data_IF_912658230403
#
_entry.id   IF_912658230403
#
_cell.length_a   1.000
_cell.length_b   1.000
_cell.length_c   1.000
_cell.angle_alpha   90.00
_cell.angle_beta   90.00
_cell.angle_gamma   90.00
#
_symmetry.space_group_name_H-M   'P 1'
#
loop_
_entity.id
_entity.type
_entity.pdbx_description
1 polymer ?
#
# COMPACT_ATOMS: atom_id res chain seq x y z
N UNK A 1 -31.41 -15.26 9.00
CA UNK A 1 -31.59 -14.01 10.03
C UNK A 1 -31.35 -14.29 11.25
N UNK A 2 -30.25 -13.19 11.63
CA UNK A 2 -29.94 -13.31 13.48
C UNK A 2 -31.14 -12.91 14.05
N UNK A 3 -31.02 -13.39 15.38
CA UNK A 3 -32.09 -12.69 16.43
C UNK A 3 -31.76 -11.29 16.42
N UNK A 4 -33.33 -10.64 16.48
CA UNK A 4 -32.93 -9.56 16.63
C UNK A 4 -32.02 -8.65 18.23
N UNK A 5 -32.75 -9.17 18.94
CA UNK A 5 -31.85 -9.53 20.31
C UNK A 5 -30.51 -9.71 20.39
N UNK A 6 -29.83 -10.28 19.64
CA UNK A 6 -28.56 -10.71 19.42
C UNK A 6 -27.71 -9.54 18.43
N UNK A 7 -28.60 -9.03 17.67
CA UNK A 7 -27.81 -8.45 17.03
C UNK A 7 -28.05 -6.28 17.81
N UNK A 8 -28.54 -6.47 18.26
CA UNK A 8 -28.64 -5.59 19.28
C UNK A 8 -27.73 -5.43 20.85
N UNK A 9 -27.25 -6.53 20.89
CA UNK A 9 -26.87 -6.92 21.99
C UNK A 9 -24.92 -6.70 21.35
N UNK A 10 -24.90 -7.01 20.01
CA UNK A 10 -23.62 -7.39 19.55
C UNK A 10 -23.19 -5.81 19.30
N UNK A 11 -24.09 -4.86 18.87
CA UNK A 11 -24.01 -3.44 17.86
C UNK A 11 -23.61 -2.58 19.69
N UNK A 12 -24.01 -2.80 20.30
CA UNK A 12 -24.03 -2.00 21.91
C UNK A 12 -22.85 -2.47 22.64
N UNK A 13 -22.30 -3.35 22.73
CA UNK A 13 -21.29 -3.91 23.74
C UNK A 13 -19.89 -3.19 22.63
N UNK A 14 -19.92 -3.82 21.41
CA UNK A 14 -18.82 -3.06 19.89
C UNK A 14 -18.78 -1.62 20.58
N UNK A 15 -19.74 -0.72 20.15
CA UNK A 15 -19.40 0.28 20.18
C UNK A 15 -19.35 1.02 21.20
N UNK A 16 -19.78 0.28 22.46
CA UNK A 16 -18.91 0.71 23.71
C UNK A 16 -17.80 0.80 24.02
N UNK A 17 -17.34 -0.52 23.42
CA UNK A 17 -15.74 -0.68 23.56
C UNK A 17 -14.84 -0.21 22.58
N UNK A 18 -15.49 0.43 21.49
CA UNK A 18 -15.16 1.30 20.44
C UNK A 18 -14.40 2.94 21.29
N UNK A 19 -15.17 3.28 21.49
CA UNK A 19 -16.04 4.56 22.17
C UNK A 19 -14.58 4.36 23.75
N UNK A 20 -14.19 3.48 24.04
CA UNK A 20 -13.23 3.52 25.48
C UNK A 20 -11.88 2.69 24.77
N UNK A 21 -11.69 2.26 23.72
CA UNK A 21 -10.41 1.73 23.58
C UNK A 21 -9.91 1.86 21.94
N UNK A 22 -10.73 2.65 21.25
CA UNK A 22 -10.19 3.50 20.01
C UNK A 22 -8.84 3.65 20.57
N UNK A 23 -7.68 3.38 19.35
CA UNK A 23 -6.72 4.20 19.09
C UNK A 23 -6.72 5.49 18.17
N UNK A 24 -5.83 6.42 19.20
CA UNK A 24 -6.02 7.70 18.47
C UNK A 24 -5.28 7.73 16.75
N UNK A 25 -5.50 8.01 16.10
CA UNK A 25 -5.22 8.12 14.87
C UNK A 25 -5.93 9.82 14.32
N UNK A 26 -4.57 9.94 13.48
CA UNK A 26 -4.88 10.85 12.85
C UNK A 26 -5.90 11.10 11.54
N UNK A 27 -6.56 10.37 11.36
CA UNK A 27 -7.36 10.71 10.29
C UNK A 27 -8.76 10.12 11.23
N UNK A 28 -8.63 9.79 12.05
CA UNK A 28 -10.10 9.41 13.04
C UNK A 28 -10.12 10.79 13.88
N UNK A 29 -9.86 12.71 13.69
CA UNK A 29 -9.69 13.49 14.49
C UNK A 29 -11.43 14.52 14.10
N UNK A 30 -11.45 14.52 12.74
CA UNK A 30 -12.35 14.42 12.33
C UNK A 30 -12.96 14.03 10.76
N UNK A 31 -14.37 13.84 10.43
CA UNK A 31 -15.38 13.30 9.49
C UNK A 31 -14.60 13.70 7.94
N UNK A 32 -13.80 14.39 7.61
CA UNK A 32 -13.46 15.37 6.46
C UNK A 32 -13.02 13.72 5.60
N UNK A 33 -14.34 13.71 4.40
CA UNK A 33 -14.04 12.13 3.40
C UNK A 33 -12.63 12.72 2.30
N UNK A 34 -12.32 13.81 1.98
CA UNK A 34 -11.03 13.68 1.28
C UNK A 34 -9.76 12.75 2.30
N UNK A 35 -9.60 13.24 3.93
CA UNK A 35 -8.77 12.89 4.68
C UNK A 35 -8.82 11.72 4.53
N UNK A 36 -9.78 10.88 4.93
CA UNK A 36 -10.47 9.33 5.01
C UNK A 36 -10.16 8.83 3.36
N UNK A 37 -10.65 9.34 2.81
CA UNK A 37 -9.98 8.77 1.72
C UNK A 37 -8.52 8.19 1.44
N UNK A 38 -7.65 9.42 1.55
CA UNK A 38 -6.52 9.30 1.74
C UNK A 38 -6.32 8.79 2.69
N UNK A 39 -6.14 8.22 4.00
CA UNK A 39 -6.34 7.46 4.78
C UNK A 39 -6.39 5.68 4.28
N UNK A 40 -7.75 5.92 3.68
CA UNK A 40 -7.89 4.32 3.30
C UNK A 40 -6.78 3.56 1.93
N UNK A 41 -6.50 4.82 1.13
CA UNK A 41 -5.60 4.56 0.14
C UNK A 41 -4.31 4.17 0.80
N UNK A 42 -3.89 4.71 1.89
CA UNK A 42 -2.52 4.74 2.21
C UNK A 42 -2.90 3.29 3.03
N UNK A 43 -3.60 2.83 3.42
CA UNK A 43 -4.32 2.04 4.67
C UNK A 43 -3.97 0.38 3.47
N UNK A 44 -4.52 0.23 2.40
CA UNK A 44 -4.50 -0.75 1.73
C UNK A 44 -3.14 -1.75 1.78
N UNK A 45 -3.12 -2.58 2.13
CA UNK A 45 -2.05 -3.56 2.36
C UNK A 45 -0.58 -2.68 3.24
N UNK A 46 -1.38 -1.62 4.23
CA UNK A 46 -0.07 -1.20 4.53
C UNK A 46 0.01 -0.93 6.36
N UNK A 47 0.31 -1.33 6.85
CA UNK A 47 0.44 -1.25 9.00
C UNK A 47 0.08 -0.57 9.06
N UNK A 48 -0.90 0.24 10.35
CA UNK A 48 -1.18 1.76 10.83
C UNK A 48 0.04 2.62 11.16
N UNK A 49 1.12 1.36 11.94
CA UNK A 49 2.24 2.17 12.49
C UNK A 49 3.02 2.88 11.05
N UNK A 50 2.97 2.53 10.06
CA UNK A 50 3.92 2.64 9.29
C UNK A 50 2.90 4.42 8.22
N UNK A 51 1.89 3.93 8.27
CA UNK A 51 1.15 5.10 7.68
C UNK A 51 1.12 6.44 8.41
N UNK A 52 1.24 6.52 9.51
CA UNK A 52 1.22 7.91 10.12
C UNK A 52 1.51 8.28 10.40
N UNK A 53 3.26 8.76 10.25
CA UNK A 53 4.24 9.08 9.75
C UNK A 53 3.88 9.42 8.16
N UNK A 54 3.53 8.95 7.27
CA UNK A 54 3.48 9.62 6.07
C UNK A 54 2.29 10.11 5.78
N UNK A 55 1.17 9.96 6.03
CA UNK A 55 -0.34 10.67 6.35
C UNK A 55 -0.08 12.22 6.85
N UNK A 56 0.59 12.12 8.21
CA UNK A 56 0.85 13.85 8.59
C UNK A 56 1.38 14.18 7.62
N UNK A 57 3.06 13.89 6.66
CA UNK A 57 3.57 14.57 5.79
C UNK A 57 2.70 14.77 4.66
N UNK A 58 2.04 14.30 4.22
CA UNK A 58 1.06 14.01 3.17
C UNK A 58 -0.64 15.36 3.38
N UNK A 59 -0.52 15.33 4.31
CA UNK A 59 -1.50 16.53 4.68
C UNK A 59 -0.85 17.60 4.87
N UNK A 60 0.36 17.74 4.97
CA UNK A 60 0.96 19.32 5.40
C UNK A 60 1.03 19.79 3.36
N UNK A 61 1.88 18.44 3.09
CA UNK A 61 1.49 19.03 1.41
C UNK A 61 0.43 19.27 0.70
N UNK A 62 -0.40 18.11 0.76
CA UNK A 62 -1.79 18.26 0.02
C UNK A 62 -2.74 17.77 0.52
N UNK A 63 -3.36 18.98 1.68
CA UNK A 63 -4.46 19.49 2.38
C UNK A 63 -5.81 18.95 2.28
N UNK A 64 -5.82 19.31 1.24
CA UNK A 64 -7.21 19.03 -0.02
C UNK A 64 -6.95 17.92 -1.60
N UNK A 65 -7.84 18.07 -1.91
CA UNK A 65 -7.98 17.17 -3.58
C UNK A 65 -7.39 18.11 -4.23
N UNK A 66 -7.62 19.34 -4.31
CA UNK A 66 -7.75 20.41 -5.44
C UNK A 66 -6.13 20.94 -5.24
N UNK A 67 -5.54 20.23 -4.05
CA UNK A 67 -3.91 20.83 -3.87
C UNK A 67 -3.16 19.43 -4.59
N UNK A 68 -3.72 18.43 -4.61
CA UNK A 68 -3.24 16.83 -4.67
C UNK A 68 -3.80 16.89 -6.25
N UNK A 69 -4.79 17.28 -6.94
CA UNK A 69 -5.54 17.62 -8.32
C UNK A 69 -3.60 18.34 -9.17
N UNK A 70 -3.76 19.41 -8.32
CA UNK A 70 -2.77 20.55 -8.88
C UNK A 70 -1.31 20.28 -9.01
N UNK A 71 -1.04 19.15 -7.86
CA UNK A 71 0.32 18.54 -7.90
C UNK A 71 1.08 17.48 -8.94
N UNK A 72 2.49 17.77 -9.68
CA UNK A 72 2.73 17.10 -10.36
C UNK A 72 3.09 15.16 -9.91
N UNK A 73 2.72 14.28 -10.81
CA UNK A 73 2.79 12.94 -10.73
C UNK A 73 4.40 12.54 -9.68
N UNK A 74 4.97 13.36 -9.88
CA UNK A 74 6.76 13.08 -9.51
C UNK A 74 6.59 13.32 -7.98
N UNK A 75 5.73 14.92 -7.68
CA UNK A 75 5.82 15.39 -6.35
C UNK A 75 4.87 14.07 -5.57
N UNK A 76 3.98 13.96 -6.22
CA UNK A 76 3.07 12.39 -5.01
C UNK A 76 3.47 11.73 -4.99
N UNK A 77 4.43 11.18 -5.76
CA UNK A 77 5.16 9.81 -5.81
C UNK A 77 6.39 9.45 -4.73
N UNK A 78 6.99 11.01 -5.28
CA UNK A 78 8.25 11.25 -3.78
C UNK A 78 7.48 11.36 -2.86
N UNK A 79 6.51 11.89 -2.00
CA UNK A 79 5.62 12.32 -1.16
C UNK A 79 5.20 10.53 -0.66
N UNK A 80 4.84 9.73 -1.70
CA UNK A 80 4.91 7.88 -1.16
C UNK A 80 5.49 6.87 -1.15
N UNK A 81 7.23 8.04 -1.34
CA UNK A 81 8.41 6.77 -1.61
C UNK A 81 8.54 6.09 -0.17
N UNK A 82 8.52 4.66 -0.26
CA UNK A 82 8.61 3.93 1.01
C UNK A 82 7.16 3.05 1.04
N UNK A 83 6.45 3.47 1.16
CA UNK A 83 4.97 2.66 1.06
C UNK A 83 4.69 1.68 0.41
N UNK A 84 5.55 1.68 -0.88
CA UNK A 84 5.08 0.57 -1.45
C UNK A 84 3.80 0.57 -2.52
N UNK A 85 3.66 -0.19 -3.68
CA UNK A 85 1.97 -0.36 -4.90
C UNK A 85 1.97 1.49 -5.11
N UNK A 86 3.26 1.55 -5.53
CA UNK A 86 2.87 3.18 -6.09
C UNK A 86 1.67 3.44 -7.21
N UNK A 87 0.70 2.17 -7.58
CA UNK A 87 -0.11 2.54 -8.35
C UNK A 87 -1.37 3.25 -7.42
N UNK A 88 -1.34 3.02 -5.72
CA UNK A 88 -2.42 3.38 -4.81
C UNK A 88 -2.22 4.86 -5.09
N UNK A 89 -1.15 5.60 -4.95
CA UNK A 89 -0.59 7.19 -4.95
C UNK A 89 -0.85 7.95 -6.35
N UNK A 90 -0.98 7.37 -7.37
CA UNK A 90 -1.45 7.37 -9.14
C UNK A 90 -2.64 7.80 -8.88
N UNK A 91 -3.56 6.08 -8.52
CA UNK A 91 -4.87 6.77 -8.67
C UNK A 91 -5.69 7.38 -7.36
N UNK A 92 -5.23 7.67 -6.28
CA UNK A 92 -5.72 8.64 -5.30
C UNK A 92 -5.43 10.07 -5.79
N UNK A 93 -4.52 10.51 -6.73
CA UNK A 93 -4.10 11.92 -8.07
C UNK A 93 -4.92 11.64 -8.74
N UNK A 94 -5.36 10.73 -9.22
CA UNK A 94 -6.45 10.80 -10.57
C UNK A 94 -7.63 10.73 -9.42
N UNK A 95 -7.88 10.34 -8.98
CA UNK A 95 -9.60 10.44 -7.89
C UNK A 95 -9.59 12.13 -7.77
N UNK A 96 -8.43 12.76 -7.31
CA UNK A 96 -8.42 14.00 -6.90
C UNK A 96 -8.64 14.74 -8.14
N UNK A 97 -8.51 15.09 -9.24
CA UNK A 97 -8.46 15.13 -10.69
C UNK A 97 -9.88 15.02 -10.94
N UNK A 98 -10.12 14.17 -10.58
CA UNK A 98 -11.86 13.56 -11.19
C UNK A 98 -12.51 14.02 -9.89
N UNK A 99 -12.07 14.28 -8.99
CA UNK A 99 -13.25 14.76 -7.96
C UNK A 99 -13.24 16.43 -8.43
N UNK A 100 -12.23 17.30 -8.93
CA UNK A 100 -11.97 18.58 -9.30
C UNK A 100 -13.25 18.55 -10.76
N UNK A 101 -12.63 17.69 -11.76
CA UNK A 101 -13.32 18.02 -12.80
C UNK A 101 -14.74 17.41 -12.78
N UNK A 102 -15.28 16.35 -12.06
CA UNK A 102 -16.88 15.98 -12.13
C UNK A 102 -17.28 16.08 -11.19
N UNK A 103 -17.13 16.40 -9.94
CA UNK A 103 -17.92 16.69 -8.22
C UNK A 103 -17.27 18.20 -7.96
N UNK A 104 -17.06 18.87 -8.17
CA UNK A 104 -16.91 20.15 -8.08
C UNK A 104 -16.12 20.57 -6.42
N UNK A 105 -15.14 19.67 -6.39
CA UNK A 105 -13.68 19.74 -6.04
C UNK A 105 -14.42 18.97 -4.34
N UNK A 106 -15.56 17.91 -4.03
CA UNK A 106 -16.36 17.30 -3.10
C UNK A 106 -16.05 15.93 -3.31
N UNK A 107 -15.62 14.81 -2.78
CA UNK A 107 -15.79 13.98 -2.37
C UNK A 107 -17.28 13.37 -2.81
N UNK A 108 -17.26 12.47 -3.56
CA UNK A 108 -18.58 11.92 -3.82
C UNK A 108 -19.55 11.49 -2.71
N UNK A 109 -20.54 11.56 -2.26
CA UNK A 109 -21.10 10.65 -1.24
C UNK A 109 -22.54 9.87 -1.39
N UNK A 110 -22.38 9.26 -2.63
CA UNK A 110 -23.01 7.96 -2.80
C UNK A 110 -22.28 6.93 -3.56
N UNK A 111 -22.67 5.40 -3.62
CA UNK A 111 -21.79 4.30 -3.97
C UNK A 111 -21.99 4.26 -5.04
N UNK A 112 -22.66 4.77 -6.60
CA UNK A 112 -22.75 4.82 -7.49
C UNK A 112 -21.45 5.54 -8.29
N UNK A 113 -21.55 6.67 -7.54
CA UNK A 113 -20.61 8.30 -7.94
C UNK A 113 -18.82 7.64 -7.42
N UNK A 114 -18.98 7.39 -6.27
CA UNK A 114 -17.68 7.01 -5.47
C UNK A 114 -16.98 5.56 -5.97
N UNK A 115 -17.25 4.68 -6.59
CA UNK A 115 -17.16 3.83 -7.42
C UNK A 115 -16.35 3.67 -8.81
N UNK A 116 -16.63 5.20 -9.14
CA UNK A 116 -16.10 5.55 -10.33
C UNK A 116 -14.37 6.14 -10.24
N UNK A 117 -14.35 6.72 -8.96
CA UNK A 117 -12.95 7.07 -8.52
C UNK A 117 -11.67 6.03 -9.14
N UNK A 118 -10.88 6.25 -9.68
CA UNK A 118 -9.86 5.33 -9.52
C UNK A 118 -8.66 4.75 -8.54
N UNK A 119 -9.00 3.31 -8.29
CA UNK A 119 -8.48 2.51 -7.25
C UNK A 119 -9.00 2.45 -5.98
N UNK A 120 -11.25 2.88 -6.34
CA UNK A 120 -11.85 2.76 -5.28
C UNK A 120 -12.99 1.82 -5.75
N UNK A 121 -12.36 0.88 -4.57
CA UNK A 121 -13.21 -0.44 -4.27
C UNK A 121 -14.82 -0.60 -3.67
N UNK A 122 -15.66 -1.68 -3.64
CA UNK A 122 -16.36 -1.76 -2.76
C UNK A 122 -16.22 -1.40 -0.99
N UNK A 123 -14.72 -1.87 -0.48
CA UNK A 123 -14.27 -1.48 0.70
C UNK A 123 -14.08 -0.31 1.04
N UNK A 124 -13.01 0.55 0.08
CA UNK A 124 -12.86 1.97 0.11
C UNK A 124 -13.93 2.54 0.08
N UNK A 125 -15.01 2.56 -0.97
CA UNK A 125 -16.04 3.16 -1.21
C UNK A 125 -17.06 3.10 0.54
N UNK A 126 -17.26 1.66 0.59
CA UNK A 126 -18.21 1.51 2.01
C UNK A 126 -17.39 2.26 3.32
N UNK A 127 -15.90 2.56 3.06
CA UNK A 127 -15.29 3.06 4.25
C UNK A 127 -15.80 4.57 4.41
N UNK A 128 -15.36 5.63 3.48
CA UNK A 128 -15.39 6.93 3.35
C UNK A 128 -16.96 7.12 3.47
N UNK A 129 -17.92 6.26 2.74
CA UNK A 129 -19.26 6.57 2.74
C UNK A 129 -19.65 6.57 4.34
N UNK A 130 -19.55 5.69 4.73
CA UNK A 130 -19.74 5.11 6.69
C UNK A 130 -19.48 5.84 7.52
N UNK A 131 -17.71 6.25 7.31
CA UNK A 131 -16.95 7.10 8.18
C UNK A 131 -16.91 8.85 7.99
N UNK A 132 -17.15 8.75 6.64
CA UNK A 132 -17.12 10.76 6.58
C UNK A 132 -18.79 11.03 6.54
N UNK A 133 -19.93 10.00 5.78
CA UNK A 133 -21.06 10.71 5.60
C UNK A 133 -22.50 10.17 6.56
N UNK A 134 -21.87 9.21 7.51
CA UNK A 134 -22.41 8.20 8.42
C UNK A 134 -23.41 7.39 7.51
N UNK A 135 -23.13 6.96 6.05
CA UNK A 135 -24.13 6.94 5.41
C UNK A 135 -24.28 4.73 5.72
N UNK A 136 -25.57 4.14 5.70
CA UNK A 136 -25.54 2.33 6.28
C UNK A 136 -24.74 1.97 5.09
N UNK A 137 -23.93 1.94 5.00
CA UNK A 137 -23.05 0.85 4.04
C UNK A 137 -21.57 -0.21 4.70
N UNK A 138 -21.85 -1.33 4.60
CA UNK A 138 -21.21 -2.27 5.40
C UNK A 138 -19.42 -1.79 4.37
N UNK A 139 -18.09 -2.60 5.10
CA UNK A 139 -17.00 -2.75 5.11
C UNK A 139 -16.31 -3.68 5.13
N UNK A 140 -15.72 -4.72 4.21
CA UNK A 140 -15.15 -5.90 4.94
C UNK A 140 -13.81 -6.21 4.44
N UNK A 141 -13.05 -5.87 5.20
CA UNK A 141 -11.11 -6.20 5.37
C UNK A 141 -11.09 -7.54 5.74
N UNK A 142 -9.70 -7.82 5.46
CA UNK A 142 -9.34 -8.74 6.48
C UNK A 142 -9.57 -9.24 7.36
N UNK A 143 -9.33 -8.53 8.80
CA UNK A 143 -9.74 -8.31 10.09
C UNK A 143 -11.21 -8.27 9.93
N UNK A 144 -12.05 -7.78 9.38
CA UNK A 144 -13.34 -8.34 9.81
C UNK A 144 -14.32 -9.68 9.07
N UNK A 145 -13.63 -9.72 8.14
CA UNK A 145 -13.45 -11.17 7.49
C UNK A 145 -12.77 -12.40 8.39
N UNK A 146 -12.04 -12.21 9.34
CA UNK A 146 -11.43 -12.98 10.36
C UNK A 146 -12.35 -12.89 11.94
N UNK A 147 -13.11 -11.70 12.03
CA UNK A 147 -14.00 -11.40 13.35
C UNK A 147 -15.34 -12.02 13.27
N UNK A 148 -15.81 -11.96 11.60
CA UNK A 148 -17.42 -12.54 11.73
C UNK A 148 -16.90 -13.98 11.65
N UNK A 149 -15.99 -14.63 10.80
CA UNK A 149 -15.62 -15.93 10.96
C UNK A 149 -16.04 -16.59 12.31
N UNK A 150 -15.03 -16.00 12.91
CA UNK A 150 -14.89 -16.58 14.73
C UNK A 150 -16.15 -16.36 15.29
N UNK A 151 -16.93 -15.49 15.14
CA UNK A 151 -18.24 -15.03 15.56
C UNK A 151 -18.90 -15.88 15.21
N UNK A 152 -19.48 -16.21 13.76
CA UNK A 152 -20.40 -17.23 13.70
C UNK A 152 -19.89 -18.44 13.16
N UNK A 153 -18.64 -18.97 13.61
CA UNK A 153 -18.17 -20.15 12.89
C UNK A 153 -18.26 -20.46 11.42
N UNK A 154 -18.15 -19.45 10.95
CA UNK A 154 -18.26 -19.30 9.12
C UNK A 154 -17.01 -19.97 8.85
N UNK A 155 -16.98 -21.23 8.14
CA UNK A 155 -16.17 -21.79 7.36
C UNK A 155 -15.97 -21.58 5.83
N UNK A 156 -15.86 -20.04 6.05
CA UNK A 156 -15.34 -18.92 4.71
C UNK A 156 -14.22 -18.39 4.70
N UNK A 157 -13.06 -18.64 4.03
CA UNK A 157 -11.85 -17.97 3.63
C UNK A 157 -11.97 -17.07 3.08
N UNK A 158 -13.25 -16.56 2.53
CA UNK A 158 -13.80 -15.47 1.27
C UNK A 158 -12.75 -16.00 0.14
N UNK A 159 -12.40 -17.06 -0.07
CA UNK A 159 -11.27 -17.21 -1.81
C UNK A 159 -12.50 -17.82 -2.61
N UNK A 160 -13.59 -17.51 -2.69
CA UNK A 160 -14.67 -18.42 -3.60
C UNK A 160 -16.06 -16.34 -3.22
N UNK A 161 -16.60 -16.34 -4.55
CA UNK A 161 -17.31 -15.22 -4.49
C UNK A 161 -18.63 -15.88 -3.67
N UNK A 162 -19.09 -16.69 -3.53
CA UNK A 162 -20.41 -17.26 -2.35
C UNK A 162 -19.82 -16.88 -1.07
N UNK A 163 -19.23 -17.28 -0.95
CA UNK A 163 -18.41 -16.93 0.82
C UNK A 163 -18.33 -15.69 0.70
N UNK A 164 -17.57 -14.88 0.16
CA UNK A 164 -17.57 -13.01 0.37
C UNK A 164 -19.20 -13.00 -0.29
N UNK A 165 -20.02 -13.10 -0.46
CA UNK A 165 -21.46 -12.58 -0.53
C UNK A 165 -21.93 -12.45 0.74
N UNK A 166 -21.63 -13.94 1.22
CA UNK A 166 -22.44 -13.91 2.95
C UNK A 166 -21.63 -13.55 3.92
N UNK A 167 -20.62 -13.13 3.46
CA UNK A 167 -19.72 -11.80 4.26
C UNK A 167 -20.05 -10.38 3.93
N UNK A 168 -20.23 -10.04 3.21
CA UNK A 168 -21.20 -8.60 3.14
C UNK A 168 -22.40 -8.45 3.31
N UNK A 169 -23.11 -9.45 2.98
CA UNK A 169 -24.80 -9.58 3.81
C UNK A 169 -25.14 -9.57 5.38
N UNK A 170 -24.11 -10.66 5.77
CA UNK A 170 -23.99 -10.54 7.19
C UNK A 170 -23.40 -9.34 7.95
N UNK A 171 -22.55 -8.76 7.14
CA UNK A 171 -22.23 -7.14 7.81
C UNK A 171 -23.03 -5.86 7.91
N UNK A 172 -23.58 -6.05 6.66
CA UNK A 172 -25.04 -5.56 6.19
C UNK A 172 -26.13 -5.37 7.23
N UNK A 173 -26.49 -6.88 7.73
CA UNK A 173 -27.49 -7.07 8.52
C UNK A 173 -26.80 -6.47 10.19
N UNK A 174 -25.99 -6.44 10.70
CA UNK A 174 -24.87 -6.31 11.80
C UNK A 174 -24.95 -4.61 11.69
N UNK A 175 -24.97 -3.73 10.58
CA UNK A 175 -24.99 -1.93 10.94
C UNK A 175 -25.91 -1.58 11.51
N UNK A 176 -25.93 -0.89 12.26
CA UNK A 176 -26.90 -0.34 12.96
C UNK A 176 -27.37 0.95 12.33
N UNK A 177 -28.33 1.75 12.54
CA UNK A 177 -28.92 2.48 11.52
C UNK A 177 -28.23 3.82 12.39
N UNK A 178 -27.57 4.25 13.16
CA UNK A 178 -26.81 5.33 13.88
C UNK A 178 -25.60 4.98 13.63
N UNK A 179 -24.64 5.88 13.86
CA UNK A 179 -23.12 5.45 13.71
C UNK A 179 -22.49 4.27 13.03
N UNK A 180 -22.72 4.34 11.62
CA UNK A 180 -22.45 3.46 10.87
C UNK A 180 -20.90 2.99 10.45
N UNK A 181 -20.44 4.41 10.76
CA UNK A 181 -18.97 4.93 11.05
C UNK A 181 -18.16 4.43 11.88
N UNK A 182 -18.67 4.75 12.97
CA UNK A 182 -18.27 3.83 14.07
C UNK A 182 -17.96 2.74 14.03
N UNK A 183 -19.49 1.69 13.49
CA UNK A 183 -19.41 0.31 13.94
C UNK A 183 -18.74 -0.37 13.04
N UNK A 184 -18.36 0.22 11.56
CA UNK A 184 -17.43 -0.40 10.85
C UNK A 184 -15.87 -0.34 11.63
N UNK A 185 -15.52 0.98 11.80
CA UNK A 185 -14.03 1.33 12.80
C UNK A 185 -14.21 0.23 13.80
N UNK A 186 -15.19 0.32 14.57
CA UNK A 186 -15.17 -0.86 15.79
C UNK A 186 -14.45 -1.87 15.33
N UNK A 187 -15.33 -2.90 14.65
CA UNK A 187 -14.72 -3.95 13.70
C UNK A 187 -13.57 -4.29 13.90
N UNK A 188 -13.12 -3.34 12.51
CA UNK A 188 -11.58 -3.35 11.71
C UNK A 188 -10.61 -3.34 13.26
N UNK A 189 -10.79 -2.40 14.14
CA UNK A 189 -9.92 -2.03 15.76
C UNK A 189 -9.70 -3.29 16.71
N UNK A 190 -11.53 -3.91 16.96
CA UNK A 190 -11.48 -5.36 17.33
C UNK A 190 -10.04 -6.40 16.31
N UNK A 191 -10.32 -6.46 15.37
CA UNK A 191 -9.63 -7.57 13.88
C UNK A 191 -7.93 -6.94 14.57
N UNK A 192 -7.63 -5.71 14.38
CA UNK A 192 -6.31 -5.19 14.86
C UNK A 192 -5.75 -5.48 15.96
N UNK A 193 -6.50 -5.30 17.36
CA UNK A 193 -5.85 -4.87 18.54
C UNK A 193 -6.39 -6.46 19.54
N UNK A 194 -7.56 -7.01 19.20
CA UNK A 194 -8.11 -7.67 20.19
C UNK A 194 -8.10 -9.51 19.78
N UNK A 195 -9.06 -9.54 18.43
CA UNK A 195 -9.18 -10.87 17.91
C UNK A 195 -8.04 -10.88 16.68
N UNK A 196 -6.38 -11.39 17.26
CA UNK A 196 -5.52 -11.34 16.16
C UNK A 196 -5.53 -12.59 15.95
N UNK A 197 -4.93 -12.79 14.49
CA UNK A 197 -4.18 -13.96 13.72
C UNK A 197 -4.05 -15.40 14.39
N UNK A 198 -3.43 -15.04 15.43
CA UNK A 198 -2.62 -16.09 16.24
C UNK A 198 -2.83 -15.34 17.56
N UNK A 199 -3.41 -16.27 18.62
CA UNK A 199 -3.66 -16.24 19.70
C UNK A 199 -4.60 -14.58 20.31
N UNK A 200 -5.41 -14.94 19.96
CA UNK A 200 -6.08 -13.61 20.02
C UNK A 200 -6.62 -13.20 21.24
N UNK A 201 -6.81 -12.29 22.16
CA UNK A 201 -7.35 -11.54 23.33
C UNK A 201 -8.74 -12.09 23.78
N UNK A 202 -8.99 -12.82 23.90
CA UNK A 202 -10.80 -13.51 24.01
C UNK A 202 -11.39 -12.69 25.14
N UNK A 203 -10.11 -12.92 26.58
CA UNK A 203 -10.90 -13.05 27.80
C UNK A 203 -11.20 -11.63 27.87
N UNK A 204 -10.37 -10.38 26.87
CA UNK A 204 -10.75 -8.55 26.44
C UNK A 204 -12.06 -8.53 25.77
N UNK A 205 -12.16 -9.73 25.01
CA UNK A 205 -13.02 -9.50 23.68
C UNK A 205 -14.72 -8.72 24.59
N UNK A 206 -15.19 -7.69 23.95
CA UNK A 206 -16.31 -6.99 24.25
C UNK A 206 -17.44 -8.30 23.46
N UNK A 207 -16.89 -9.58 22.96
CA UNK A 207 -17.91 -9.92 21.53
C UNK A 207 -17.98 -11.40 22.36
N UNK A 208 -17.03 -11.44 23.42
CA UNK A 208 -16.62 -12.97 24.44
C UNK A 208 -18.03 -14.02 24.54
N UNK A 209 -18.89 -13.25 24.77
CA UNK A 209 -20.44 -13.80 25.08
C UNK A 209 -21.26 -14.53 24.64
N UNK A 210 -20.46 -13.90 23.11
CA UNK A 210 -21.94 -14.10 22.28
C UNK A 210 -20.98 -14.58 20.73
N UNK A 211 -19.95 -14.87 21.14
CA UNK A 211 -19.03 -15.82 20.08
C UNK A 211 -18.57 -17.00 19.96
N UNK A 212 -19.24 -17.66 18.35
CA UNK A 212 -19.44 -19.00 18.62
C UNK A 212 -18.01 -19.93 18.98
N UNK A 213 -16.98 -19.12 18.55
CA UNK A 213 -15.39 -19.87 18.07
C UNK A 213 -15.30 -19.89 19.83
N UNK A 214 -15.29 -18.84 20.32
CA UNK A 214 -14.65 -18.80 22.04
C UNK A 214 -15.75 -19.68 22.44
N UNK A 215 -17.01 -19.96 22.79
CA UNK A 215 -17.70 -20.77 23.25
C UNK A 215 -17.12 -22.45 23.23
N UNK A 216 -16.91 -22.44 21.84
CA UNK A 216 -16.51 -24.05 21.53
C UNK A 216 -15.14 -24.00 20.97
N UNK A 217 -14.39 -23.32 21.98
CA UNK A 217 -12.96 -23.51 21.99
C UNK A 217 -12.35 -23.30 20.55
N UNK A 218 -12.99 -22.86 19.53
CA UNK A 218 -12.47 -23.37 17.97
C UNK A 218 -12.04 -21.78 17.50
N UNK A 219 -11.41 -20.57 18.06
CA UNK A 219 -10.89 -19.48 17.35
C UNK A 219 -9.68 -19.81 16.96
N UNK A 220 -8.83 -20.66 17.00
CA UNK A 220 -7.35 -20.81 16.55
C UNK A 220 -7.74 -21.94 14.91
N UNK A 221 -8.71 -22.47 14.59
CA UNK A 221 -9.31 -22.70 13.47
C UNK A 221 -10.24 -21.73 12.70
N UNK A 222 -10.88 -20.86 12.63
CA UNK A 222 -10.88 -19.92 12.37
C UNK A 222 -10.85 -18.56 11.72
N UNK A 223 -10.52 -18.21 10.60
CA UNK A 223 -11.00 -18.89 9.36
C UNK A 223 -9.80 -19.81 9.11
N UNK A 224 -10.42 -20.62 7.97
CA UNK A 224 -9.66 -21.62 8.07
C UNK A 224 -7.96 -21.29 7.41
N UNK A 225 -6.89 -21.54 7.52
CA UNK A 225 -5.90 -20.72 7.12
C UNK A 225 -5.65 -21.30 5.61
N UNK A 226 -5.53 -19.97 4.96
CA UNK A 226 -5.28 -19.69 3.49
C UNK A 226 -3.62 -20.82 2.60
N UNK A 227 -4.10 -20.95 1.71
CA UNK A 227 -3.07 -21.57 0.88
C UNK A 227 -1.44 -20.83 1.01
N UNK A 228 -0.53 -21.11 1.29
CA UNK A 228 0.69 -20.56 1.30
C UNK A 228 1.24 -19.77 -0.18
N UNK A 229 1.53 -18.41 -0.01
CA UNK A 229 1.75 -17.60 -1.56
C UNK A 229 2.92 -18.70 -1.83
N UNK A 230 3.64 -19.14 -2.81
CA UNK A 230 4.91 -19.43 -2.63
C UNK A 230 5.63 -17.81 -3.46
N UNK A 231 6.75 -17.69 -2.50
CA UNK A 231 7.87 -15.97 -2.71
C UNK A 231 8.59 -16.67 -3.84
N UNK A 232 8.67 -16.00 -4.04
CA UNK A 232 9.84 -16.01 -5.53
C UNK A 232 10.91 -15.36 -5.64
N UNK A 233 11.72 -15.72 -5.73
CA UNK A 233 13.28 -15.21 -5.11
C UNK A 233 14.06 -14.69 -6.52
N UNK A 234 14.43 -13.09 -6.23
CA UNK A 234 14.97 -12.84 -7.77
C UNK A 234 16.19 -11.83 -7.48
N UNK A 235 16.82 -12.22 -8.26
CA UNK A 235 18.34 -11.31 -8.21
C UNK A 235 18.64 -11.06 -9.13
N UNK A 236 18.84 -9.10 -9.19
CA UNK A 236 18.97 -8.21 -10.09
C UNK A 236 20.01 -7.73 -9.84
N UNK A 237 21.11 -6.81 -10.97
CA UNK A 237 22.00 -6.42 -10.89
C UNK A 237 22.37 -4.85 -11.49
N UNK A 238 22.24 -3.95 -10.95
CA UNK A 238 22.04 -2.46 -11.02
C UNK A 238 23.37 -1.86 -11.47
N UNK A 239 24.03 -1.02 -12.54
CA UNK A 239 25.05 0.06 -12.40
C UNK A 239 24.68 1.41 -12.24
N UNK A 240 25.49 1.80 -11.18
CA UNK A 240 25.53 3.21 -10.98
C UNK A 240 26.60 3.87 -11.91
N UNK A 241 26.24 4.08 -13.35
CA UNK A 241 27.08 4.67 -14.05
C UNK A 241 27.42 6.31 -13.88
N UNK A 242 29.16 6.62 -13.33
CA UNK A 242 29.70 8.25 -13.20
C UNK A 242 29.87 8.62 -14.87
N UNK A 243 29.35 10.28 -14.86
CA UNK A 243 29.87 10.62 -15.86
C UNK A 243 30.52 12.14 -15.01
N UNK A 244 31.87 12.25 -15.00
CA UNK A 244 32.10 14.05 -14.87
C UNK A 244 31.44 14.43 -13.63
N UNK A 245 31.40 13.64 -12.50
CA UNK A 245 30.17 13.92 -11.47
C UNK A 245 29.44 13.36 -11.14
N UNK A 246 28.59 13.41 -12.35
CA UNK A 246 27.17 12.88 -12.45
C UNK A 246 26.65 11.19 -12.20
N UNK A 247 25.51 11.57 -12.13
CA UNK A 247 25.09 9.42 -12.15
C UNK A 247 24.11 9.75 -13.01
N UNK A 248 24.28 8.21 -14.11
CA UNK A 248 22.75 8.10 -14.45
C UNK A 248 21.60 7.73 -14.10
N UNK A 249 20.71 8.17 -14.55
CA UNK A 249 19.19 7.58 -13.64
C UNK A 249 18.30 7.29 -15.04
N UNK A 250 17.25 6.84 -15.06
CA UNK A 250 16.63 6.55 -16.10
C UNK A 250 14.66 6.25 -15.29
N UNK A 251 14.20 6.72 -16.39
CA UNK A 251 12.49 6.77 -15.68
C UNK A 251 11.89 5.75 -16.10
N UNK A 252 11.00 4.87 -15.33
CA UNK A 252 10.81 3.79 -15.72
C UNK A 252 9.93 3.83 -16.71
N UNK A 253 9.04 2.96 -17.60
CA UNK A 253 7.85 3.59 -18.36
C UNK A 253 6.47 3.57 -17.80
N UNK A 254 5.41 4.40 -17.80
CA UNK A 254 4.15 4.32 -17.18
C UNK A 254 3.89 3.38 -16.94
N UNK A 255 3.44 2.32 -17.66
CA UNK A 255 2.92 0.99 -17.77
C UNK A 255 3.86 -0.31 -17.46
N UNK A 256 3.56 -0.91 -16.32
CA UNK A 256 4.38 -1.99 -15.99
C UNK A 256 4.21 -1.82 -14.32
N UNK A 257 5.31 -2.55 -13.31
CA UNK A 257 6.05 -2.20 -12.07
C UNK A 257 6.56 -1.50 -11.88
N UNK A 258 6.11 -0.85 -10.95
CA UNK A 258 7.24 0.30 -10.46
C UNK A 258 7.07 1.40 -11.56
N UNK A 259 6.21 1.61 -12.56
CA UNK A 259 6.60 2.70 -13.68
C UNK A 259 6.43 4.20 -13.15
N UNK A 260 7.01 5.26 -14.01
CA UNK A 260 7.41 6.45 -13.58
C UNK A 260 8.36 7.06 -12.39
N UNK A 261 8.45 5.41 -11.63
CA UNK A 261 9.29 6.04 -10.48
C UNK A 261 11.15 5.97 -11.45
N UNK A 262 11.98 6.60 -10.55
CA UNK A 262 13.17 6.39 -11.47
C UNK A 262 14.44 5.34 -10.72
N UNK A 263 14.97 5.15 -11.75
CA UNK A 263 15.96 3.95 -11.43
C UNK A 263 17.56 3.87 -11.70
N UNK A 264 18.34 3.35 -10.97
CA UNK A 264 19.34 2.80 -12.07
C UNK A 264 19.30 1.91 -12.82
N UNK A 265 19.75 1.89 -13.99
CA UNK A 265 20.12 0.64 -15.02
C UNK A 265 20.11 -0.74 -14.58
N UNK A 266 19.64 -1.62 -15.41
CA UNK A 266 20.24 -3.13 -15.27
C UNK A 266 19.24 -3.87 -14.94
N UNK A 267 19.24 -5.19 -14.72
CA UNK A 267 18.49 -6.30 -14.38
C UNK A 267 17.72 -7.51 -13.97
N UNK A 268 17.36 -8.17 -13.87
CA UNK A 268 17.08 -9.82 -13.37
C UNK A 268 18.56 -10.54 -14.39
N UNK A 269 19.01 -11.19 -13.48
CA UNK A 269 20.13 -12.19 -13.86
C UNK A 269 19.20 -13.13 -14.25
N UNK A 270 19.52 -13.83 -15.26
CA UNK A 270 19.11 -15.28 -16.14
C UNK A 270 19.52 -16.58 -15.43
N UNK A 271 18.85 -17.66 -15.73
CA UNK A 271 19.95 -18.50 -15.51
C UNK A 271 21.37 -18.95 -15.84
N UNK A 272 22.45 -19.44 -15.27
CA UNK A 272 23.72 -19.60 -15.94
C UNK A 272 24.40 -18.46 -15.58
N UNK A 273 23.81 -16.95 -15.51
CA UNK A 273 24.45 -15.82 -16.12
C UNK A 273 25.04 -15.10 -14.41
N UNK A 274 26.19 -15.14 -14.45
CA UNK A 274 26.73 -13.86 -13.12
C UNK A 274 26.02 -12.82 -12.99
N UNK A 275 26.33 -11.99 -12.03
CA UNK A 275 25.98 -10.49 -11.62
C UNK A 275 26.85 -9.60 -12.94
N UNK A 276 27.79 -9.72 -13.15
CA UNK A 276 28.48 -9.15 -14.13
C UNK A 276 28.06 -9.19 -15.90
N UNK A 277 27.90 -10.52 -16.01
CA UNK A 277 27.38 -10.66 -17.23
C UNK A 277 26.02 -10.09 -17.47
N UNK A 278 25.08 -10.65 -16.66
CA UNK A 278 24.03 -9.74 -16.25
C UNK A 278 24.04 -7.34 -16.55
N UNK A 279 24.80 -7.16 -16.07
CA UNK A 279 24.96 -6.01 -16.01
C UNK A 279 25.39 -5.82 -17.40
N UNK A 280 26.47 -6.04 -17.71
CA UNK A 280 26.69 -5.99 -19.35
C UNK A 280 25.87 -6.17 -20.41
N UNK A 281 25.07 -7.37 -20.58
CA UNK A 281 24.16 -7.65 -21.20
C UNK A 281 22.64 -6.10 -21.04
N UNK A 282 22.26 -6.18 -19.82
CA UNK A 282 21.63 -5.05 -19.48
C UNK A 282 21.80 -3.72 -19.89
N UNK A 283 22.53 -3.20 -19.61
CA UNK A 283 23.05 -1.84 -20.08
C UNK A 283 23.25 -1.67 -21.43
N UNK A 284 23.97 -2.87 -22.50
CA UNK A 284 23.96 -3.11 -23.76
C UNK A 284 22.64 -2.93 -24.34
N UNK A 285 21.93 -3.70 -23.75
CA UNK A 285 20.40 -3.73 -24.31
C UNK A 285 19.66 -2.47 -24.04
N UNK A 286 19.91 -1.89 -22.96
CA UNK A 286 18.64 -0.73 -21.98
C UNK A 286 19.40 0.75 -22.80
N UNK A 287 20.78 0.86 -22.94
CA UNK A 287 21.26 1.90 -23.31
C UNK A 287 22.19 2.83 -24.60
N UNK A 288 22.25 0.84 -25.24
CA UNK A 288 23.39 0.54 -26.23
C UNK A 288 24.85 0.83 -25.93
N UNK A 289 24.77 0.93 -24.71
CA UNK A 289 26.55 1.40 -24.24
C UNK A 289 27.41 0.12 -23.80
N UNK A 290 28.58 0.27 -23.96
CA UNK A 290 29.45 -0.59 -22.95
C UNK A 290 30.11 0.17 -21.91
N UNK A 291 30.05 -0.66 -20.64
CA UNK A 291 30.37 -0.23 -19.84
C UNK A 291 31.79 -1.04 -19.47
N UNK A 292 32.71 -0.43 -17.99
CA UNK A 292 33.67 -0.87 -17.46
C UNK A 292 33.04 -0.88 -15.75
N UNK A 293 33.12 -2.23 -15.50
CA UNK A 293 32.43 -2.32 -14.64
C UNK A 293 33.62 -2.47 -13.11
N UNK A 294 33.80 -1.59 -12.07
CA UNK A 294 34.09 -1.42 -11.07
C UNK A 294 34.10 -2.22 -10.23
N UNK A 295 33.75 -1.45 -8.73
CA UNK A 295 33.81 -2.48 -7.12
C UNK A 295 32.08 -2.61 -7.18
N UNK A 296 32.11 -3.58 -6.47
CA UNK A 296 30.44 -3.73 -5.80
C UNK A 296 30.33 -2.94 -5.38
N UNK A 297 29.21 -1.66 -5.09
CA UNK A 297 28.94 -0.72 -3.92
C UNK A 297 28.18 -1.62 -2.50
N UNK A 298 27.40 -2.36 -3.28
CA UNK A 298 26.31 -2.95 -2.23
C UNK A 298 25.37 -4.44 -2.69
N UNK A 299 25.43 -4.85 -1.80
CA UNK A 299 24.23 -6.08 -1.99
C UNK A 299 23.23 -6.01 -0.95
N UNK A 300 21.98 -5.57 -1.33
CA UNK A 300 20.68 -5.48 -0.57
C UNK A 300 18.89 -6.46 -0.84
N UNK A 301 18.99 -6.65 0.00
CA UNK A 301 17.95 -7.96 0.02
C UNK A 301 16.46 -7.00 0.16
N UNK A 302 15.35 -7.22 -0.32
CA UNK A 302 14.85 -5.84 -0.04
C UNK A 302 13.52 -7.47 -0.40
N UNK A 303 12.42 -7.06 0.75
CA UNK A 303 10.99 -7.88 0.49
C UNK A 303 9.84 -7.15 0.07
N UNK A 304 9.08 -7.55 -1.31
CA UNK A 304 7.55 -7.03 -1.83
C UNK A 304 6.48 -8.22 -1.19
N UNK A 305 5.41 -8.33 -1.33
CA UNK A 305 4.60 -9.14 -0.76
C UNK A 305 4.37 -10.05 -1.35
N UNK A 306 5.19 -9.87 -2.82
CA UNK A 306 4.97 -11.81 -3.98
C UNK A 306 6.47 -11.98 -4.23
N UNK A 307 6.89 -11.08 -3.91
CA UNK A 307 8.64 -11.73 -4.56
C UNK A 307 9.90 -10.96 -3.18
N UNK A 308 11.15 -11.52 -3.25
CA UNK A 308 12.42 -11.17 -2.32
C UNK A 308 13.11 -10.81 -3.49
N UNK A 309 13.69 -9.65 -3.77
CA UNK A 309 14.87 -9.17 -4.37
C UNK A 309 15.95 -9.17 -3.66
N UNK A 310 16.98 -9.67 -4.46
CA UNK A 310 18.61 -9.60 -3.90
C UNK A 310 19.02 -8.31 -5.32
N UNK A 311 19.08 -7.70 -4.44
CA UNK A 311 20.30 -6.31 -5.53
C UNK A 311 21.73 -6.06 -5.20
N UNK A 312 22.20 -6.26 -6.40
CA UNK A 312 23.84 -6.03 -6.74
C UNK A 312 23.66 -4.52 -7.36
N UNK A 313 24.58 -4.01 -6.73
CA UNK A 313 25.04 -2.72 -7.39
C UNK A 313 26.44 -2.28 -7.25
N UNK A 314 26.79 -2.07 -8.33
CA UNK A 314 28.30 -1.49 -8.95
C UNK A 314 28.45 -0.49 -9.38
N UNK A 315 29.26 0.07 -8.89
CA UNK A 315 29.83 1.27 -9.36
C UNK A 315 30.57 1.30 -11.81
N UNK A 316 30.09 2.01 -11.82
CA UNK A 316 30.26 1.62 -13.43
C UNK A 316 30.71 3.05 -14.36
N UNK A 317 31.10 3.18 -15.34
CA UNK A 317 31.50 3.85 -16.24
C UNK A 317 31.43 3.56 -17.50
N UNK A 318 30.81 4.10 -17.92
CA UNK A 318 30.53 4.16 -20.03
C UNK A 318 32.26 4.21 -20.88
N UNK A 319 32.07 3.00 -21.10
CA UNK A 319 33.55 2.52 -21.76
C UNK A 319 33.30 3.20 -23.76
N UNK A 320 32.24 2.70 -24.20
CA UNK A 320 32.29 2.95 -25.60
C UNK A 320 30.90 2.94 -26.12
N UNK A 321 30.38 3.18 -27.44
CA UNK A 321 28.67 3.59 -27.66
C UNK A 321 28.47 4.83 -27.36
N UNK A 322 27.30 4.78 -28.31
CA UNK A 322 26.56 6.00 -28.12
C UNK A 322 25.45 6.01 -27.02
N UNK A 323 24.99 6.94 -26.42
CA UNK A 323 23.87 6.80 -24.91
C UNK A 323 22.49 6.88 -26.20
N UNK A 324 22.34 5.33 -26.40
CA UNK A 324 20.39 5.40 -26.75
C UNK A 324 19.88 5.10 -25.91
N UNK A 325 19.18 5.49 -24.89
CA UNK A 325 18.15 4.72 -24.04
C UNK A 325 16.79 4.49 -24.33
N UNK A 326 16.51 3.18 -24.79
CA UNK A 326 15.23 2.47 -25.16
C UNK A 326 14.20 2.03 -24.14
N UNK A 327 14.43 1.57 -22.97
CA UNK A 327 13.74 0.72 -21.96
C UNK A 327 12.92 2.09 -21.47
N UNK A 328 12.87 3.22 -21.28
CA UNK A 328 12.69 4.39 -20.47
C UNK A 328 12.03 5.26 -21.00
N UNK A 329 10.96 6.37 -20.28
CA UNK A 329 10.18 7.60 -20.82
C UNK A 329 11.11 8.73 -20.55
N UNK A 330 12.18 8.62 -20.06
CA UNK A 330 12.88 9.75 -19.67
C UNK A 330 14.07 9.61 -19.07
N UNK A 331 15.31 9.87 -19.01
CA UNK A 331 16.86 9.93 -18.19
C UNK A 331 16.68 10.91 -18.21
N UNK A 332 18.11 10.72 -16.90
CA UNK A 332 19.56 12.46 -17.01
C UNK A 332 20.67 11.58 -15.98
N UNK A 333 21.40 12.90 -16.10
CA UNK A 333 22.32 12.66 -15.86
C UNK A 333 22.26 13.54 -14.22
N UNK A 334 22.46 13.27 -13.56
CA UNK A 334 22.26 14.32 -12.00
C UNK A 334 23.43 13.95 -10.88
N UNK A 335 23.63 14.97 -10.18
CA UNK A 335 24.33 14.92 -9.16
C UNK A 335 24.32 13.96 -7.94
N UNK A 336 24.95 13.37 -7.42
CA UNK A 336 24.49 12.31 -6.28
C UNK A 336 23.43 12.94 -5.18
N UNK A 337 24.28 14.43 -5.24
CA UNK A 337 23.08 15.35 -3.93
C UNK A 337 21.82 15.44 -4.51
N UNK A 338 21.51 15.75 -5.44
CA UNK A 338 20.57 15.66 -6.37
C UNK A 338 19.50 14.73 -6.48
N UNK A 339 19.23 13.12 -5.74
CA UNK A 339 18.74 12.34 -6.25
C UNK A 339 17.95 12.32 -5.19
N UNK A 340 17.75 13.05 -3.76
CA UNK A 340 16.94 12.86 -3.35
C UNK A 340 15.63 13.23 -3.56
N UNK A 341 15.30 14.39 -5.14
CA UNK A 341 14.68 15.11 -5.82
C UNK A 341 13.59 13.96 -6.54
N UNK A 342 14.38 13.18 -6.93
CA UNK A 342 13.26 12.17 -7.32
C UNK A 342 12.65 10.80 -6.55
N UNK A 343 11.80 10.15 -7.38
CA UNK A 343 11.10 9.23 -6.37
C UNK A 343 11.48 7.82 -7.14
N UNK A 344 11.94 6.84 -6.04
CA UNK A 344 12.67 5.63 -6.40
C UNK A 344 11.95 4.63 -5.89
N UNK A 345 12.01 3.31 -6.51
CA UNK A 345 11.81 2.07 -5.73
C UNK A 345 12.57 1.91 -4.71
N UNK A 346 11.48 1.33 -3.34
CA UNK A 346 12.14 0.92 -1.62
C UNK A 346 14.20 0.82 -1.83
N UNK A 347 13.83 -0.24 -2.89
CA UNK A 347 15.20 -1.09 -2.86
C UNK A 347 16.21 0.18 -3.56
N UNK A 348 15.92 0.95 -4.52
CA UNK A 348 16.95 2.02 -4.81
C UNK A 348 17.38 2.81 -4.07
N UNK A 349 16.40 3.31 -2.95
CA UNK A 349 16.59 4.42 -2.13
C UNK A 349 17.63 4.07 -1.14
N UNK A 350 18.23 2.68 -1.23
CA UNK A 350 19.29 2.24 -0.57
C UNK A 350 20.70 2.80 -1.22
N UNK A 351 20.59 2.59 -2.31
CA UNK A 351 21.52 3.16 -3.64
C UNK A 351 21.74 4.67 -3.11
N UNK A 352 20.57 5.88 -3.45
CA UNK A 352 20.47 7.20 -3.53
C UNK A 352 21.09 7.21 -1.87
N UNK A 353 20.94 6.85 -0.94
CA UNK A 353 21.74 7.19 0.72
C UNK A 353 22.86 6.55 1.01
N UNK A 354 23.16 6.01 0.15
CA UNK A 354 24.82 5.29 0.28
C UNK A 354 25.70 6.45 -0.68
N UNK A 355 25.00 7.23 -2.23
CA UNK A 355 25.67 7.84 -2.57
C UNK A 355 25.99 9.13 -2.26
N UNK A 356 24.72 9.52 -1.46
CA UNK A 356 24.54 11.09 -0.70
C UNK A 356 25.37 10.97 0.46
N UNK A 357 25.74 9.57 1.02
CA UNK A 357 26.90 9.42 2.50
C UNK A 357 28.00 10.18 1.62
N UNK A 358 28.76 9.23 0.78
CA UNK A 358 29.88 9.38 -0.07
C UNK A 358 30.30 11.01 -0.66
N UNK A 359 28.92 11.64 -0.95
CA UNK A 359 29.68 12.75 -1.41
C UNK A 359 29.14 13.70 -0.10
N UNK A 360 29.15 13.30 0.97
CA UNK A 360 29.59 14.67 1.86
C UNK A 360 30.49 14.25 2.54
N UNK A 361 31.84 13.01 2.13
CA UNK A 361 33.01 12.53 3.01
C UNK A 361 34.11 12.90 1.81
N UNK A 362 33.54 13.19 0.66
CA UNK A 362 34.69 13.77 -0.41
C UNK A 362 34.35 15.26 -0.44
#
# INVERSE_FOLDING_TARGET
MIALKKKINLQSRLLSWYDDQKRDMPWRKNNDPYRILVSEFMLQQTQVKTVIPYYKKWMKSFPTAEKLAAASESKVLKHWEGLGYYSRAKNLRKSAIQIQQEFNGKVPDSMEKILKLPGVGRYSAGAVLSIAFDKKVPVLDGNIKRVLSRLMLLNENGNNKQSETRLWNTMEDFLPEKRCGDFNQAFMELGATVCLPKNPFCKECPLKQICEANQSDKQDFFPPPKTAIKISRIQVSAAVIFKKGYVYIQKRRAKGLMGGLWEFPGGKIESGETEIECLRREIKEELGVNIRIGEKLMTHRHSYTRFQVTLHVFQCQMHSGKLSPSACDDWKWVKPDELNQYPFPAANVKIVKLLNKNSKNS
#
